data_IF_466145771928
#
_entry.id   IF_466145771928
#
_cell.length_a   1.000
_cell.length_b   1.000
_cell.length_c   1.000
_cell.angle_alpha   90.00
_cell.angle_beta   90.00
_cell.angle_gamma   90.00
#
_symmetry.space_group_name_H-M   'P 1'
#
loop_
_entity.id
_entity.type
_entity.pdbx_description
1 polymer ?
#
# COMPACT_ATOMS: atom_id res chain seq x y z
N UNK A 1 20.32 -3.29 -2.36
CA UNK A 1 19.37 -4.06 -3.67
C UNK A 1 17.82 -3.40 -3.95
N UNK A 2 17.81 -2.70 -4.78
CA UNK A 2 17.15 -1.98 -5.52
C UNK A 2 15.42 -1.67 -5.62
N UNK A 3 15.24 -3.33 -5.38
CA UNK A 3 14.31 -3.71 -5.66
C UNK A 3 13.67 -4.67 -4.31
N UNK A 4 13.83 -4.52 -3.20
CA UNK A 4 13.81 -5.02 -2.21
C UNK A 4 12.91 -4.23 -1.00
N UNK A 5 11.98 -5.52 -0.75
CA UNK A 5 11.19 -4.57 0.16
C UNK A 5 10.38 -3.56 0.12
N UNK A 6 9.94 -3.35 -0.97
CA UNK A 6 9.38 -1.73 -1.95
C UNK A 6 8.07 -1.69 -0.89
N UNK A 7 7.73 -0.54 -0.82
CA UNK A 7 6.59 0.16 -0.37
C UNK A 7 5.10 0.33 -1.53
N UNK A 8 5.02 -1.18 -2.42
CA UNK A 8 4.25 -0.75 -3.65
C UNK A 8 2.50 -0.80 -3.61
N UNK A 9 1.79 -0.34 -4.18
CA UNK A 9 -0.04 -0.33 -3.61
C UNK A 9 0.16 -1.45 -4.60
N UNK A 10 0.07 -2.56 -3.98
CA UNK A 10 -0.54 -4.03 -4.77
C UNK A 10 -2.13 -3.67 -4.99
N UNK A 11 -2.83 -2.93 -4.89
CA UNK A 11 -3.94 -2.86 -5.68
C UNK A 11 -4.25 -2.54 -7.02
N UNK A 12 -3.07 -1.85 -7.50
CA UNK A 12 -2.73 -1.17 -8.78
C UNK A 12 -1.84 -1.75 -9.30
N UNK A 13 -1.64 -3.06 -9.01
CA UNK A 13 0.04 -3.80 -9.47
C UNK A 13 -0.36 -4.74 -10.33
N UNK A 14 -1.46 -5.17 -10.87
CA UNK A 14 -2.13 -6.12 -11.67
C UNK A 14 -2.17 -4.74 -13.28
N UNK A 15 -3.10 -3.81 -12.64
CA UNK A 15 -2.87 -2.74 -13.92
C UNK A 15 -1.98 -2.05 -14.44
N UNK A 16 -1.17 -2.10 -13.28
CA UNK A 16 0.74 -1.46 -14.30
C UNK A 16 1.46 -2.03 -14.61
N UNK A 17 1.09 -3.51 -14.61
CA UNK A 17 2.07 -4.28 -15.16
C UNK A 17 1.47 -4.55 -16.54
N UNK A 18 -0.37 -4.82 -16.79
CA UNK A 18 -0.49 -4.21 -18.15
C UNK A 18 0.10 -3.14 -18.52
N UNK A 19 -0.02 -1.86 -18.23
CA UNK A 19 0.21 -0.55 -18.99
C UNK A 19 1.67 -0.52 -18.86
N UNK A 20 2.30 -0.77 -18.37
CA UNK A 20 4.05 -1.14 -18.45
C UNK A 20 4.41 -1.86 -19.55
N UNK A 21 3.56 -3.16 -19.74
CA UNK A 21 4.61 -3.87 -21.02
C UNK A 21 3.46 -3.93 -22.48
N UNK A 22 2.14 -2.57 -22.48
CA UNK A 22 1.82 -2.24 -23.73
C UNK A 22 0.58 -3.14 -23.78
N UNK A 23 -0.39 -2.56 -24.78
CA UNK A 23 -1.66 -3.74 -24.79
C UNK A 23 -1.59 -4.91 -25.72
N UNK A 24 -0.63 -4.63 -26.61
CA UNK A 24 0.21 -5.64 -27.70
C UNK A 24 0.61 -7.03 -26.69
N UNK A 25 1.37 -6.47 -26.31
CA UNK A 25 1.78 -7.67 -25.20
C UNK A 25 1.05 -8.72 -24.31
N UNK A 26 1.50 -10.07 -24.53
CA UNK A 26 0.67 -11.48 -23.84
C UNK A 26 1.41 -11.59 -22.19
N UNK A 27 0.81 -11.39 -21.12
CA UNK A 27 0.83 -11.52 -19.86
C UNK A 27 0.70 -12.85 -19.35
N UNK A 28 1.40 -13.32 -18.75
CA UNK A 28 1.24 -14.51 -18.05
C UNK A 28 1.11 -14.89 -16.74
N UNK A 29 0.42 -14.92 -15.78
CA UNK A 29 0.77 -14.95 -14.26
C UNK A 29 0.66 -16.89 -13.96
N UNK A 30 1.82 -16.69 -13.32
CA UNK A 30 1.95 -18.39 -12.75
C UNK A 30 2.28 -18.20 -11.02
N UNK A 31 2.08 -18.93 -10.22
CA UNK A 31 2.51 -18.73 -8.74
C UNK A 31 3.45 -20.12 -8.93
N UNK A 32 4.40 -20.33 -8.35
CA UNK A 32 5.64 -21.34 -8.15
C UNK A 32 6.32 -20.77 -6.50
N UNK A 33 5.87 -21.80 -5.69
CA UNK A 33 6.33 -21.61 -3.85
C UNK A 33 5.62 -20.27 -3.96
N UNK A 34 7.02 -19.56 -3.10
CA UNK A 34 6.28 -18.16 -2.70
C UNK A 34 6.46 -17.36 -3.37
N UNK A 35 6.66 -17.17 -4.74
CA UNK A 35 6.74 -16.35 -5.75
C UNK A 35 5.69 -16.24 -6.89
N UNK A 36 4.89 -14.82 -7.39
CA UNK A 36 4.27 -14.57 -8.30
C UNK A 36 4.98 -14.12 -9.71
N UNK A 37 5.24 -15.37 -10.08
CA UNK A 37 6.07 -15.01 -12.07
C UNK A 37 5.11 -14.42 -12.87
N UNK A 38 5.51 -13.23 -13.40
CA UNK A 38 5.00 -12.72 -14.58
C UNK A 38 5.85 -12.66 -15.48
N UNK A 39 5.48 -13.41 -16.58
CA UNK A 39 5.83 -13.51 -17.58
C UNK A 39 5.15 -12.67 -19.05
N UNK A 40 6.23 -11.87 -19.15
CA UNK A 40 5.83 -10.66 -20.55
C UNK A 40 6.11 -11.20 -21.96
N UNK A 41 5.34 -11.37 -22.87
CA UNK A 41 5.97 -11.28 -23.94
C UNK A 41 5.92 -10.39 -25.02
N UNK A 42 7.06 -9.99 -25.23
CA UNK A 42 7.47 -8.49 -26.31
C UNK A 42 8.61 -8.78 -27.39
N UNK A 43 8.26 -8.56 -28.42
CA UNK A 43 8.66 -8.35 -29.73
C UNK A 43 9.25 -9.80 -30.08
N UNK A 44 8.85 -10.94 -29.61
CA UNK A 44 9.75 -12.72 -29.57
C UNK A 44 10.19 -11.85 -28.21
N UNK A 45 10.54 -11.50 -27.09
CA UNK A 45 11.30 -11.81 -26.15
C UNK A 45 10.50 -11.86 -25.10
N UNK A 46 11.13 -13.04 -24.00
CA UNK A 46 10.28 -12.88 -22.45
C UNK A 46 10.90 -12.47 -21.73
N UNK A 47 10.24 -11.45 -21.48
CA UNK A 47 10.96 -10.80 -19.90
C UNK A 47 10.22 -11.53 -18.41
N UNK A 48 11.09 -12.20 -17.43
CA UNK A 48 10.13 -12.96 -16.52
C UNK A 48 10.62 -11.74 -14.96
N UNK A 49 8.92 -11.72 -14.53
CA UNK A 49 10.06 -10.57 -12.97
C UNK A 49 9.01 -11.82 -12.01
N UNK A 50 9.85 -11.60 -10.82
CA UNK A 50 9.41 -12.70 -9.93
C UNK A 50 8.84 -11.07 -8.91
N UNK A 51 7.63 -11.53 -8.05
CA UNK A 51 7.50 -10.57 -6.91
C UNK A 51 7.19 -11.72 -5.79
N UNK A 52 7.62 -11.07 -4.49
CA UNK A 52 7.69 -11.60 -3.46
C UNK A 52 6.37 -10.82 -2.93
N UNK A 53 5.33 -11.57 -2.42
CA UNK A 53 4.38 -10.32 -1.57
C UNK A 53 5.05 -10.75 0.00
N UNK A 54 5.72 -9.82 0.67
CA UNK A 54 6.15 -9.56 1.98
C UNK A 54 5.56 -10.17 3.32
N UNK A 55 5.15 -10.85 4.26
CA UNK A 55 4.39 -10.92 5.22
C UNK A 55 4.06 -9.57 5.87
N UNK A 56 5.18 -8.42 5.86
CA UNK A 56 4.84 -7.34 6.25
C UNK A 56 4.31 -6.57 5.43
N UNK A 57 3.79 -6.65 4.13
CA UNK A 57 2.58 -5.72 3.23
C UNK A 57 3.21 -5.40 1.98
N UNK A 58 5.16 -4.99 2.41
CA UNK A 58 6.09 -4.98 1.60
C UNK A 58 6.56 -5.90 0.37
N UNK A 59 6.53 -5.23 -0.79
CA UNK A 59 6.95 -6.27 -2.37
C UNK A 59 8.63 -6.33 -2.57
N UNK A 60 8.64 -7.48 -2.84
CA UNK A 60 10.56 -7.31 -3.44
C UNK A 60 10.36 -8.11 -5.16
N UNK A 61 10.96 -7.46 -6.02
CA UNK A 61 10.60 -7.55 -7.22
C UNK A 61 12.14 -8.27 -7.82
N UNK A 62 12.16 -9.30 -8.57
CA UNK A 62 13.33 -10.36 -8.90
C UNK A 62 12.66 -9.75 -10.53
N UNK A 63 13.24 -9.02 -11.58
CA UNK A 63 14.00 -8.72 -12.40
C UNK A 63 14.99 -9.87 -13.09
N UNK A 64 15.97 -10.60 -12.33
CA UNK A 64 16.85 -11.06 -13.22
C UNK A 64 17.05 -12.53 -13.06
N UNK A 65 15.33 -13.33 -12.80
CA UNK A 65 15.10 -14.59 -12.96
C UNK A 65 14.92 -15.35 -14.57
N UNK A 66 14.85 -14.01 -15.42
CA UNK A 66 14.79 -14.65 -16.82
C UNK A 66 15.58 -14.63 -17.96
N UNK A 67 15.90 -15.16 -18.99
CA UNK A 67 16.15 -15.13 -20.08
C UNK A 67 17.30 -13.63 -20.51
N UNK A 68 16.05 -12.45 -20.48
CA UNK A 68 16.28 -11.08 -21.10
C UNK A 68 16.03 -10.16 -19.55
N UNK A 69 17.31 -10.27 -18.90
CA UNK A 69 17.50 -9.14 -17.41
C UNK A 69 16.85 -8.00 -18.10
N UNK A 70 17.48 -7.16 -18.63
CA UNK A 70 17.38 -6.23 -19.47
C UNK A 70 16.27 -5.38 -19.56
N UNK A 71 15.28 -6.47 -20.47
CA UNK A 71 13.94 -6.54 -20.77
C UNK A 71 13.28 -6.45 -19.34
N UNK A 72 13.42 -7.44 -18.54
CA UNK A 72 12.59 -7.43 -17.20
C UNK A 72 13.03 -6.05 -16.20
N UNK A 73 14.17 -5.78 -16.06
CA UNK A 73 14.68 -4.24 -15.39
C UNK A 73 14.00 -3.39 -15.81
N UNK A 74 13.57 -3.12 -17.18
CA UNK A 74 12.70 -2.27 -17.79
C UNK A 74 11.22 -2.21 -17.48
N UNK A 75 10.44 -3.35 -17.29
CA UNK A 75 9.49 -2.90 -16.90
C UNK A 75 9.46 -3.03 -15.42
N UNK A 76 10.49 -3.48 -14.58
CA UNK A 76 10.59 -3.24 -12.90
C UNK A 76 10.89 -2.25 -12.56
N UNK A 77 11.28 -1.22 -13.62
CA UNK A 77 11.45 0.38 -13.07
C UNK A 77 10.37 0.93 -13.31
N UNK A 78 9.74 0.71 -14.70
CA UNK A 78 8.48 1.09 -14.96
C UNK A 78 7.23 0.72 -13.82
N UNK A 79 7.21 -0.35 -13.45
CA UNK A 79 6.47 -0.70 -12.57
C UNK A 79 6.60 -0.67 -11.33
N UNK A 80 7.62 -0.23 -10.60
CA UNK A 80 8.24 0.14 -9.49
C UNK A 80 7.26 2.10 -9.05
N UNK A 81 7.93 2.39 -10.59
CA UNK A 81 7.78 4.08 -10.36
C UNK A 81 6.37 4.27 -10.69
N UNK A 82 5.20 3.96 -11.12
CA UNK A 82 3.94 3.80 -11.20
C UNK A 82 2.89 3.24 -9.59
N UNK A 83 4.02 2.19 -9.34
CA UNK A 83 3.04 1.67 -8.03
C UNK A 83 3.94 2.16 -6.63
N UNK A 84 5.04 2.29 -6.55
CA UNK A 84 5.67 2.85 -5.36
C UNK A 84 4.92 4.32 -4.36
N UNK A 85 4.48 3.78 -3.33
CA UNK A 85 3.94 5.15 -2.51
C UNK A 85 4.85 6.30 -2.47
N UNK A 86 5.70 5.43 -1.24
CA UNK A 86 7.26 5.89 -0.99
C UNK A 86 8.05 5.51 -0.33
N UNK A 87 9.63 5.76 -0.25
CA UNK A 87 10.55 5.16 -0.22
C UNK A 87 10.21 5.49 1.51
N UNK A 88 10.12 6.18 2.05
CA UNK A 88 9.73 5.81 3.77
C UNK A 88 9.26 4.67 4.08
N UNK A 89 10.20 3.98 5.50
CA UNK A 89 9.80 2.99 5.85
C UNK A 89 9.02 3.00 7.00
N UNK A 90 7.90 4.02 7.35
CA UNK A 90 6.55 4.10 8.32
C UNK A 90 6.77 5.81 8.22
N UNK A 91 5.10 5.93 8.30
CA UNK A 91 4.30 6.89 8.69
C UNK A 91 3.75 7.37 9.99
N UNK A 92 3.50 8.70 10.72
CA UNK A 92 2.78 8.54 11.51
C UNK A 92 1.68 10.15 11.05
N UNK A 93 0.75 9.74 10.94
CA UNK A 93 -0.79 10.78 10.26
C UNK A 93 -1.42 11.32 11.89
N UNK A 94 -1.65 12.53 11.99
CA UNK A 94 -2.34 12.83 12.94
C UNK A 94 -3.96 14.02 12.54
N UNK A 95 -5.13 13.95 12.85
CA UNK A 95 -5.69 14.36 12.05
C UNK A 95 -6.48 14.57 13.38
N UNK A 96 -6.81 16.56 14.02
CA UNK A 96 -7.46 16.74 14.81
C UNK A 96 -8.76 16.91 14.54
N UNK A 97 -9.71 17.15 16.01
CA UNK A 97 -11.37 17.36 15.47
C UNK A 97 -11.67 16.59 14.49
N UNK A 98 -12.09 15.46 14.95
CA UNK A 98 -12.17 13.67 14.20
C UNK A 98 -13.65 13.60 15.24
N UNK A 99 -14.59 13.85 14.70
CA UNK A 99 -16.14 13.68 15.98
C UNK A 99 -16.26 12.09 15.40
N UNK A 100 -16.78 11.51 16.93
CA UNK A 100 -16.74 10.28 17.19
C UNK A 100 -17.65 9.82 16.08
N UNK A 101 -18.81 10.14 15.70
CA UNK A 101 -19.54 9.51 14.08
C UNK A 101 -18.21 9.41 13.00
N UNK A 102 -17.98 10.40 12.68
CA UNK A 102 -16.64 10.22 11.39
C UNK A 102 -15.85 9.40 12.00
N UNK A 103 -14.80 9.11 13.35
CA UNK A 103 -14.45 7.66 13.36
C UNK A 103 -14.83 6.78 13.30
N UNK A 104 -16.21 6.27 13.46
CA UNK A 104 -17.09 5.34 13.47
C UNK A 104 -17.36 5.32 12.13
N UNK A 105 -17.58 5.84 11.19
CA UNK A 105 -17.16 5.86 9.63
C UNK A 105 -15.66 5.69 9.12
N UNK A 106 -14.86 5.85 9.64
CA UNK A 106 -13.54 5.32 9.33
C UNK A 106 -13.41 3.77 9.49
N UNK A 107 -13.98 3.32 10.92
CA UNK A 107 -14.09 1.76 10.98
C UNK A 107 -14.88 0.76 10.47
N UNK A 108 -15.67 1.52 9.63
CA UNK A 108 -16.69 0.83 9.00
C UNK A 108 -16.56 0.86 7.44
N UNK A 109 -15.31 1.54 7.38
CA UNK A 109 -15.01 2.07 5.88
C UNK A 109 -13.27 0.66 5.83
N UNK A 110 -12.85 0.89 7.04
CA UNK A 110 -12.08 -0.31 6.96
C UNK A 110 -13.05 -1.71 7.03
N UNK A 111 -13.60 -1.89 7.31
CA UNK A 111 -14.54 -3.41 7.35
C UNK A 111 -14.64 -3.55 5.83
N UNK A 112 -15.42 -2.14 5.08
CA UNK A 112 -15.73 -2.64 3.88
C UNK A 112 -13.95 -2.96 3.00
N UNK A 113 -13.46 -2.20 3.95
CA UNK A 113 -11.89 -2.79 2.51
C UNK A 113 -11.88 -4.26 2.89
N UNK A 114 -12.11 -4.77 3.98
CA UNK A 114 -11.70 -6.48 4.55
C UNK A 114 -10.65 -5.89 5.51
N UNK A 115 -10.40 -5.11 5.64
CA UNK A 115 -9.27 -5.25 6.90
C UNK A 115 -9.67 -5.66 8.25
N UNK A 116 -8.97 -6.81 8.81
CA UNK A 116 -9.23 -7.35 10.01
C UNK A 116 -8.76 -6.50 10.89
N UNK A 117 -9.57 -6.37 12.26
CA UNK A 117 -9.26 -5.80 13.09
C UNK A 117 -8.51 -6.64 14.34
N UNK A 118 -7.28 -6.75 13.85
CA UNK A 118 -6.36 -7.64 15.16
C UNK A 118 -6.36 -7.23 16.94
N UNK A 119 -6.07 -5.71 16.92
CA UNK A 119 -6.65 -5.54 18.46
C UNK A 119 -7.39 -4.09 18.70
N UNK A 120 -8.16 -4.43 19.63
CA UNK A 120 -8.93 -3.76 20.29
C UNK A 120 -8.38 -2.97 21.58
N UNK A 121 -8.08 -1.72 21.92
CA UNK A 121 -7.90 -1.64 23.84
C UNK A 121 -8.27 -0.38 24.10
N UNK A 122 -9.17 -0.28 24.72
CA UNK A 122 -10.12 0.99 25.07
C UNK A 122 -9.08 1.49 26.55
N UNK A 123 -9.60 2.89 26.84
CA UNK A 123 -8.58 3.07 27.96
C UNK A 123 -8.73 4.48 28.47
N UNK A 124 -8.33 4.90 29.63
CA UNK A 124 -8.86 5.92 30.17
C UNK A 124 -8.58 7.58 29.20
N UNK A 125 -7.84 7.53 28.66
CA UNK A 125 -7.26 8.21 27.50
C UNK A 125 -7.31 8.35 26.09
N UNK A 126 -7.38 6.90 25.63
CA UNK A 126 -7.96 6.73 24.29
C UNK A 126 -8.50 5.74 24.04
N UNK A 127 -8.87 5.04 22.82
CA UNK A 127 -8.75 4.13 22.21
C UNK A 127 -8.14 3.74 21.26
N UNK A 128 -7.02 2.60 21.27
CA UNK A 128 -6.20 1.60 20.57
C UNK A 128 -6.75 0.80 19.94
N UNK A 129 -6.62 0.86 17.86
CA UNK A 129 -6.81 -0.32 16.96
C UNK A 129 -5.76 -0.45 16.24
N UNK A 130 -5.68 -2.13 15.78
CA UNK A 130 -5.25 -2.62 15.00
C UNK A 130 -5.67 -3.09 14.15
N UNK A 131 -5.15 -2.76 13.21
CA UNK A 131 -5.59 -3.34 11.10
C UNK A 131 -5.07 -3.62 10.52
N UNK A 132 -5.05 -4.91 9.63
CA UNK A 132 -4.12 -6.12 9.17
C UNK A 132 -5.32 -5.57 7.63
N UNK A 133 -5.13 -5.84 6.51
CA UNK A 133 -5.37 -5.55 5.34
C UNK A 133 -4.81 -7.14 5.10
N UNK A 134 -5.94 -7.31 3.29
CA UNK A 134 -5.76 -8.29 2.42
C UNK A 134 -4.57 -8.61 2.24
N UNK A 135 -3.55 -7.36 2.03
CA UNK A 135 -2.43 -7.21 1.40
C UNK A 135 -1.50 -7.52 1.94
N UNK A 136 -1.70 -7.58 3.55
CA UNK A 136 -0.90 -7.94 4.92
C UNK A 136 0.08 -6.45 5.17
N UNK A 137 -0.66 -5.41 5.08
CA UNK A 137 -0.32 -4.25 6.05
C UNK A 137 -0.78 -4.39 7.53
N UNK A 138 -0.20 -3.44 7.99
CA UNK A 138 -0.88 -3.48 9.40
C UNK A 138 -0.47 -2.10 9.43
N UNK A 139 -1.68 -1.12 10.65
CA UNK A 139 -1.53 -0.19 10.61
C UNK A 139 -2.17 0.06 12.14
N UNK A 140 -1.34 0.80 12.96
CA UNK A 140 -2.03 0.86 14.28
C UNK A 140 -2.80 2.28 14.10
N UNK A 141 -4.00 2.76 15.09
CA UNK A 141 -5.05 3.90 14.94
C UNK A 141 -5.53 3.99 16.38
N UNK A 142 -5.05 4.90 16.97
CA UNK A 142 -5.23 5.73 18.29
C UNK A 142 -6.00 6.89 18.05
N UNK A 143 -7.62 6.67 18.71
CA UNK A 143 -8.37 7.70 19.41
C UNK A 143 -8.35 8.07 20.17
N UNK A 144 -8.12 9.54 20.56
CA UNK A 144 -7.76 9.90 21.81
C UNK A 144 -9.25 10.94 22.35
N UNK A 145 -9.40 10.91 23.56
CA UNK A 145 -10.81 11.56 24.01
C UNK A 145 -10.66 13.25 23.65
N UNK A 146 -9.31 13.69 23.34
CA UNK A 146 -9.03 15.03 22.97
C UNK A 146 -9.66 14.99 21.16
N UNK A 147 -10.61 13.82 20.45
CA UNK A 147 -10.65 14.00 19.54
C UNK A 147 -9.69 13.90 18.27
N UNK A 148 -8.76 13.69 18.84
CA UNK A 148 -7.52 13.32 17.72
C UNK A 148 -7.03 11.77 17.42
N UNK A 149 -7.27 11.77 16.20
CA UNK A 149 -6.72 10.34 15.62
C UNK A 149 -5.56 10.25 15.08
N UNK A 150 -4.49 9.64 16.04
CA UNK A 150 -3.00 9.20 14.92
C UNK A 150 -3.56 8.30 14.41
N UNK A 151 -2.86 7.52 13.20
CA UNK A 151 -2.32 6.98 12.50
C UNK A 151 -0.74 6.53 12.59
N UNK A 152 -0.33 4.91 12.55
CA UNK A 152 1.13 4.83 12.14
C UNK A 152 1.46 3.44 11.42
N UNK A 153 2.06 3.46 11.12
CA UNK A 153 2.51 1.87 10.79
C UNK A 153 3.10 2.53 9.31
N UNK A 154 3.27 1.78 8.46
CA UNK A 154 3.78 1.52 6.92
C UNK A 154 2.98 2.46 6.14
N UNK A 155 3.52 2.92 4.93
CA UNK A 155 2.76 3.50 4.11
C UNK A 155 2.33 2.59 2.80
N UNK A 156 1.66 1.96 2.98
CA UNK A 156 1.25 0.38 2.42
C UNK A 156 -0.19 0.83 2.06
N UNK A 157 -1.19 0.04 1.82
CA UNK A 157 -2.72 0.03 1.42
C UNK A 157 -3.29 0.75 2.40
N UNK A 158 -3.55 0.36 3.31
CA UNK A 158 -4.00 0.58 4.82
C UNK A 158 -3.78 2.72 4.84
N UNK A 159 -2.46 2.93 4.68
CA UNK A 159 -1.97 4.01 4.70
C UNK A 159 -2.81 5.39 4.01
N UNK A 160 -2.92 4.63 2.43
CA UNK A 160 -3.31 5.15 1.55
C UNK A 160 -4.92 5.59 1.25
N UNK A 161 -5.82 3.96 2.06
CA UNK A 161 -7.27 4.48 1.85
C UNK A 161 -7.79 5.33 3.45
N UNK A 162 -6.88 5.31 4.64
CA UNK A 162 -7.41 5.87 5.51
C UNK A 162 -7.08 8.04 5.43
N UNK A 163 -5.74 7.94 4.70
CA UNK A 163 -5.34 8.90 4.33
C UNK A 163 -6.67 9.92 2.96
N UNK A 164 -7.03 9.10 2.46
CA UNK A 164 -8.19 9.66 1.48
C UNK A 164 -9.14 9.73 2.22
N UNK A 165 -9.70 8.81 2.89
CA UNK A 165 -10.96 8.89 3.78
C UNK A 165 -10.99 9.97 4.53
N UNK A 166 -10.02 10.49 5.37
CA UNK A 166 -10.15 11.52 6.35
C UNK A 166 -9.62 12.72 5.37
N UNK A 167 -9.54 13.01 4.09
CA UNK A 167 -9.23 14.14 3.09
C UNK A 167 -10.75 14.52 2.51
N UNK A 168 -11.40 13.11 2.30
CA UNK A 168 -12.92 13.51 1.95
C UNK A 168 -13.51 14.46 3.08
N UNK A 169 -13.02 14.13 4.66
CA UNK A 169 -13.75 14.49 5.37
C UNK A 169 -13.43 15.75 5.87
N UNK A 170 -12.27 16.08 5.89
CA UNK A 170 -11.78 17.41 6.68
C UNK A 170 -11.64 18.76 5.91
N UNK A 171 -11.95 19.73 6.06
CA UNK A 171 -11.81 20.86 5.30
C UNK A 171 -10.59 20.88 4.71
N UNK A 172 -10.35 22.12 3.76
CA UNK A 172 -9.33 21.95 2.53
C UNK A 172 -8.01 22.45 3.70
N UNK A 173 -7.83 23.83 4.47
CA UNK A 173 -7.27 23.95 5.39
C UNK A 173 -6.57 23.43 6.30
N UNK A 174 -7.55 22.17 6.75
CA UNK A 174 -7.07 20.99 7.56
C UNK A 174 -6.26 20.41 6.89
N UNK A 175 -6.64 19.48 5.69
CA UNK A 175 -5.45 18.72 5.17
C UNK A 175 -4.07 19.39 4.37
N UNK A 176 -4.36 20.78 3.64
CA UNK A 176 -2.93 21.48 3.89
C UNK A 176 -2.53 21.70 5.06
N UNK A 177 -2.67 21.85 6.57
CA UNK A 177 -2.08 21.54 7.69
C UNK A 177 -0.99 20.25 7.90
N UNK A 178 -1.91 19.20 7.39
CA UNK A 178 -1.86 18.19 7.83
C UNK A 178 -0.78 17.57 6.72
N UNK A 179 -0.76 17.66 5.72
CA UNK A 179 0.41 17.33 4.93
C UNK A 179 1.64 18.29 4.97
N UNK A 180 1.65 19.83 4.93
CA UNK A 180 2.56 20.26 5.91
C UNK A 180 3.58 19.60 7.12
N UNK A 181 2.69 18.97 7.67
CA UNK A 181 3.55 18.23 9.30
C UNK A 181 4.04 16.89 8.65
N UNK A 182 3.64 16.22 7.31
CA UNK A 182 3.95 15.20 6.98
C UNK A 182 5.31 15.52 5.79
N UNK A 183 5.80 16.24 5.43
CA UNK A 183 6.66 16.53 4.30
C UNK A 183 7.66 17.88 4.87
#
# INVERSE_FOLDING_TARGET
MEFKDLNLDRSKLDESIRECSGPDCKVNLKRKGIGYHYVIEKDEKEALLIFYFNKNGTTTINPNAGKNPDLSLEFANCIKEKTLITKRKAFSLSFRDVEEDNFSLLLEYLEELNAEKLEDQDSIYHRLLKFKSPFKDEIAITYYKNKTVLVQGKPLYLYIEIKLFFYEILSFEQVVKTECETY
#
